data_IF_699626368995
#
_entry.id   IF_699626368995
#
_cell.length_a   1.000
_cell.length_b   1.000
_cell.length_c   1.000
_cell.angle_alpha   90.00
_cell.angle_beta   90.00
_cell.angle_gamma   90.00
#
_symmetry.space_group_name_H-M   'P 1'
#
loop_
_entity.id
_entity.type
_entity.pdbx_description
1 polymer ?
#
# COMPACT_ATOMS: atom_id res chain seq x y z
N UNK A 1 -10.20 15.70 -83.88
CA UNK A 1 -9.99 17.26 -84.61
C UNK A 1 -10.99 18.41 -84.34
N UNK A 2 -9.99 19.37 -83.75
CA UNK A 2 -10.58 20.56 -83.85
C UNK A 2 -11.66 21.25 -82.92
N UNK A 3 -11.00 22.17 -81.80
CA UNK A 3 -10.30 23.47 -82.12
C UNK A 3 -10.14 23.18 -80.47
N UNK A 4 -8.63 24.87 -80.22
CA UNK A 4 -8.43 25.03 -79.28
C UNK A 4 -9.03 26.63 -79.05
N UNK A 5 -8.15 26.69 -77.20
CA UNK A 5 -8.49 28.09 -76.94
C UNK A 5 -9.08 28.32 -75.96
N UNK A 6 -8.42 28.63 -74.35
CA UNK A 6 -7.87 28.97 -73.79
C UNK A 6 -8.18 30.39 -73.37
N UNK A 7 -7.77 31.00 -72.03
CA UNK A 7 -8.01 31.85 -70.62
C UNK A 7 -8.68 31.97 -69.97
N UNK A 8 -8.82 32.09 -68.79
CA UNK A 8 -8.89 32.46 -67.68
C UNK A 8 -8.36 31.92 -66.55
N UNK A 9 -6.55 32.67 -65.95
CA UNK A 9 -6.66 32.59 -64.99
C UNK A 9 -6.65 33.82 -64.36
N UNK A 10 -7.43 33.85 -63.48
CA UNK A 10 -7.90 35.15 -62.14
C UNK A 10 -7.59 34.67 -60.61
N UNK A 11 -6.72 34.36 -60.26
CA UNK A 11 -6.63 34.20 -58.34
C UNK A 11 -7.54 35.07 -57.96
N UNK A 12 -8.39 35.17 -57.49
CA UNK A 12 -9.16 35.37 -56.21
C UNK A 12 -8.57 34.74 -54.89
N UNK A 13 -7.65 35.54 -53.89
CA UNK A 13 -7.35 35.96 -52.66
C UNK A 13 -9.00 35.78 -52.15
N UNK A 14 -9.29 35.22 -51.56
CA UNK A 14 -10.58 35.50 -50.26
C UNK A 14 -9.58 35.06 -49.10
N UNK A 15 -9.61 36.28 -48.67
CA UNK A 15 -9.31 36.13 -46.65
C UNK A 15 -10.36 35.13 -46.30
N UNK A 16 -9.54 33.74 -45.45
CA UNK A 16 -10.33 33.54 -44.33
C UNK A 16 -10.25 33.40 -42.96
N UNK A 17 -10.75 34.68 -42.07
CA UNK A 17 -10.20 35.03 -41.16
C UNK A 17 -9.63 33.97 -40.11
N UNK A 18 -8.60 35.11 -39.40
CA UNK A 18 -7.74 34.65 -38.70
C UNK A 18 -8.51 34.82 -36.87
N UNK A 19 -9.45 33.73 -36.31
CA UNK A 19 -10.04 34.09 -34.86
C UNK A 19 -9.95 33.11 -34.35
N UNK A 20 -9.27 32.94 -33.69
CA UNK A 20 -9.64 32.02 -32.67
C UNK A 20 -9.52 30.53 -32.33
N UNK A 21 -8.31 30.06 -32.66
CA UNK A 21 -7.84 28.65 -31.86
C UNK A 21 -8.35 28.37 -30.80
N UNK A 22 -9.47 28.58 -30.44
CA UNK A 22 -9.40 28.35 -28.40
C UNK A 22 -8.77 26.51 -28.64
N UNK A 23 -7.58 26.94 -27.58
CA UNK A 23 -6.98 25.55 -27.23
C UNK A 23 -8.03 24.87 -26.17
N UNK A 24 -8.76 23.85 -26.74
CA UNK A 24 -9.09 23.24 -25.14
C UNK A 24 -7.89 21.93 -25.46
N UNK A 25 -7.65 22.14 -24.40
CA UNK A 25 -6.43 21.76 -23.29
C UNK A 25 -7.35 20.78 -23.23
N UNK A 26 -7.25 19.14 -23.57
CA UNK A 26 -7.75 17.73 -23.02
C UNK A 26 -7.36 17.76 -21.99
N UNK A 27 -8.62 17.89 -21.02
CA UNK A 27 -8.70 17.96 -19.02
C UNK A 27 -8.91 16.30 -18.71
N UNK A 28 -7.50 15.74 -19.63
CA UNK A 28 -7.30 14.58 -19.11
C UNK A 28 -6.57 14.48 -17.63
N UNK A 29 -7.53 13.70 -16.62
CA UNK A 29 -7.08 13.48 -15.08
C UNK A 29 -5.17 13.03 -15.17
N UNK A 30 -5.35 12.46 -16.29
CA UNK A 30 -4.28 11.49 -15.75
C UNK A 30 -2.98 12.24 -16.50
N UNK A 31 -2.66 13.33 -16.56
CA UNK A 31 -1.81 14.65 -17.19
C UNK A 31 -1.33 15.68 -15.83
N UNK A 32 -2.26 15.36 -14.58
CA UNK A 32 -1.71 16.37 -13.74
C UNK A 32 -0.97 16.13 -12.88
N UNK A 33 0.02 17.37 -12.68
CA UNK A 33 1.40 16.70 -11.54
C UNK A 33 1.36 16.70 -10.51
N UNK A 34 0.10 17.56 -9.67
CA UNK A 34 -0.11 17.50 -8.66
C UNK A 34 -1.19 16.95 -8.13
N UNK A 35 -1.55 15.97 -7.30
CA UNK A 35 -3.37 15.98 -6.91
C UNK A 35 -3.79 16.99 -6.77
N UNK A 36 -5.00 17.82 -7.42
CA UNK A 36 -5.02 18.72 -7.08
C UNK A 36 -6.12 19.33 -5.78
N UNK A 37 -6.59 20.58 -5.38
CA UNK A 37 -6.79 20.29 -4.21
C UNK A 37 -8.66 19.88 -4.22
N UNK A 38 -8.82 19.80 -6.02
CA UNK A 38 -10.43 18.96 -6.64
C UNK A 38 -10.16 17.10 -6.15
N UNK A 39 -8.97 17.16 -5.97
CA UNK A 39 -8.38 15.29 -6.06
C UNK A 39 -8.73 14.99 -4.32
N UNK A 40 -8.76 16.31 -3.38
CA UNK A 40 -8.69 15.97 -2.26
C UNK A 40 -10.25 16.83 -1.73
N UNK A 41 -11.44 16.24 -2.38
CA UNK A 41 -12.73 16.72 -2.32
C UNK A 41 -13.19 15.44 -1.09
N UNK A 42 -12.48 16.56 0.06
CA UNK A 42 -12.79 15.93 1.31
C UNK A 42 -14.37 15.09 1.57
N UNK A 43 -14.42 14.04 2.08
CA UNK A 43 -15.16 13.13 1.77
C UNK A 43 -15.42 13.24 3.87
N UNK A 44 -16.09 14.02 4.45
CA UNK A 44 -15.87 14.16 5.95
C UNK A 44 -16.51 13.06 6.25
N UNK A 45 -17.30 11.51 5.31
CA UNK A 45 -17.92 10.55 5.56
C UNK A 45 -17.13 9.74 5.25
N UNK A 46 -16.32 10.13 4.55
CA UNK A 46 -15.13 9.15 4.26
C UNK A 46 -14.41 8.78 5.81
N UNK A 47 -13.51 10.32 6.10
CA UNK A 47 -12.79 10.34 7.41
C UNK A 47 -13.66 9.74 8.23
N UNK A 48 -15.18 10.07 8.73
CA UNK A 48 -15.82 9.39 10.05
C UNK A 48 -15.42 8.11 9.85
N UNK A 49 -15.74 7.68 8.73
CA UNK A 49 -16.49 6.14 8.69
C UNK A 49 -15.12 4.72 9.04
N UNK A 50 -13.95 5.64 8.04
CA UNK A 50 -12.63 5.07 8.56
C UNK A 50 -11.68 5.09 9.63
N UNK A 51 -12.41 6.26 10.47
CA UNK A 51 -11.76 6.59 11.54
C UNK A 51 -12.23 5.83 12.86
N UNK A 52 -13.82 5.17 12.58
CA UNK A 52 -14.33 4.58 13.14
C UNK A 52 -14.13 3.32 13.06
N UNK A 53 -13.82 2.46 11.92
CA UNK A 53 -13.83 1.15 11.58
C UNK A 53 -12.38 1.25 11.65
N UNK A 54 -11.21 2.01 11.88
CA UNK A 54 -10.02 1.59 12.68
C UNK A 54 -10.32 1.22 14.41
N UNK A 55 -10.81 2.43 14.65
CA UNK A 55 -10.98 2.10 16.31
C UNK A 55 -11.81 0.75 16.76
N UNK A 56 -12.53 0.11 15.80
CA UNK A 56 -13.46 -0.71 15.69
C UNK A 56 -12.62 -2.15 15.55
N UNK A 57 -11.96 -2.12 14.80
CA UNK A 57 -11.16 -3.73 14.17
C UNK A 57 -9.91 -3.70 15.52
N UNK A 58 -9.36 -2.46 16.04
CA UNK A 58 -8.89 -2.32 17.25
C UNK A 58 -9.24 -3.17 17.89
N UNK A 59 -10.29 -3.90 18.75
CA UNK A 59 -10.73 -4.64 19.62
C UNK A 59 -10.78 -5.49 19.03
N UNK A 60 -9.95 -6.87 19.85
CA UNK A 60 -10.07 -8.03 19.22
C UNK A 60 -11.17 -9.13 18.97
N UNK A 61 -12.00 -9.06 20.19
CA UNK A 61 -13.14 -9.51 20.15
C UNK A 61 -13.49 -9.03 19.18
N UNK A 62 -14.18 -7.78 18.43
CA UNK A 62 -15.35 -7.53 17.91
C UNK A 62 -14.46 -7.58 15.96
N UNK A 63 -13.33 -7.63 16.42
CA UNK A 63 -12.46 -7.61 14.98
C UNK A 63 -12.57 -9.01 14.81
N UNK A 64 -12.08 -10.15 15.89
CA UNK A 64 -12.65 -11.63 15.49
C UNK A 64 -13.65 -12.11 15.19
N UNK A 65 -14.71 -11.86 15.49
CA UNK A 65 -15.95 -11.83 15.08
C UNK A 65 -17.12 -11.36 14.09
N UNK A 66 -16.63 -9.63 13.60
CA UNK A 66 -17.00 -9.25 11.98
C UNK A 66 -16.18 -9.39 11.11
N UNK A 67 -15.06 -9.64 11.06
CA UNK A 67 -13.78 -9.65 10.31
C UNK A 67 -14.12 -11.15 9.52
N UNK A 68 -14.05 -11.94 10.63
CA UNK A 68 -14.21 -13.31 9.83
C UNK A 68 -15.71 -14.16 9.26
N UNK A 69 -16.54 -13.04 9.46
CA UNK A 69 -17.84 -13.48 8.38
C UNK A 69 -17.61 -12.26 7.41
N UNK A 70 -16.98 -11.45 7.16
CA UNK A 70 -16.72 -10.92 6.14
C UNK A 70 -15.51 -11.59 5.43
N UNK A 71 -14.85 -12.28 5.60
CA UNK A 71 -13.75 -13.00 4.82
C UNK A 71 -14.73 -13.76 3.49
N UNK A 72 -14.48 -13.84 2.51
CA UNK A 72 -15.63 -14.03 0.83
C UNK A 72 -14.11 -15.41 0.39
N UNK A 73 -14.58 -16.52 0.46
CA UNK A 73 -13.71 -17.48 -0.41
C UNK A 73 -13.01 -17.05 -1.13
N UNK A 74 -13.47 -16.31 -2.16
CA UNK A 74 -12.91 -15.58 -3.34
C UNK A 74 -11.64 -14.93 -3.19
N UNK A 75 -11.04 -14.84 -2.02
CA UNK A 75 -10.13 -14.07 -0.94
C UNK A 75 -8.78 -15.24 -0.02
N UNK A 76 -7.73 -15.11 0.02
CA UNK A 76 -7.70 -15.64 1.06
C UNK A 76 -7.74 -15.57 2.67
N UNK A 77 -8.03 -16.89 3.10
CA UNK A 77 -8.82 -16.01 4.95
C UNK A 77 -7.59 -15.41 5.09
N UNK A 78 -7.55 -14.32 6.14
CA UNK A 78 -6.80 -13.49 6.46
C UNK A 78 -6.97 -12.83 7.71
N UNK A 79 -7.98 -13.24 8.44
CA UNK A 79 -8.05 -13.36 10.14
C UNK A 79 -7.32 -14.32 10.77
N UNK A 80 -6.49 -13.89 11.85
CA UNK A 80 -5.99 -14.88 12.77
C UNK A 80 -6.53 -15.69 12.96
N UNK A 81 -6.58 -17.34 13.70
CA UNK A 81 -7.16 -18.30 14.23
C UNK A 81 -5.99 -19.07 14.95
N UNK A 82 -6.36 -19.64 15.97
CA UNK A 82 -5.58 -21.03 16.77
C UNK A 82 -4.84 -21.76 15.79
N UNK A 83 -5.22 -22.03 14.67
CA UNK A 83 -4.04 -23.22 13.99
C UNK A 83 -3.79 -22.20 13.03
N UNK A 84 -3.79 -20.81 12.98
CA UNK A 84 -2.65 -20.13 11.90
C UNK A 84 -1.33 -20.43 12.28
N UNK A 85 -0.32 -21.18 11.19
CA UNK A 85 0.83 -20.89 11.09
C UNK A 85 1.56 -19.82 11.68
N UNK A 86 1.58 -18.48 11.34
CA UNK A 86 2.10 -17.24 11.64
C UNK A 86 1.25 -16.05 11.41
N UNK A 87 1.48 -15.23 11.73
CA UNK A 87 0.76 -13.76 11.44
C UNK A 87 1.87 -12.85 10.57
N UNK A 88 1.83 -11.80 9.42
CA UNK A 88 2.72 -11.52 8.93
C UNK A 88 1.75 -10.42 8.48
N UNK A 89 2.31 -9.10 9.31
CA UNK A 89 1.31 -8.04 9.33
C UNK A 89 2.44 -6.36 9.93
N UNK A 90 1.70 -5.41 9.10
CA UNK A 90 2.47 -4.06 9.67
C UNK A 90 1.12 -2.77 9.41
N UNK A 91 1.92 -2.01 9.26
CA UNK A 91 1.11 -0.78 8.90
C UNK A 91 0.79 -0.86 7.04
N UNK A 92 0.24 -0.30 6.39
CA UNK A 92 0.35 -0.74 4.95
C UNK A 92 1.06 -0.09 4.21
N UNK A 93 1.89 -0.55 3.70
CA UNK A 93 2.93 -0.07 2.60
C UNK A 93 4.38 -0.76 3.32
N UNK A 94 4.35 -1.19 4.48
CA UNK A 94 5.63 -1.90 5.25
C UNK A 94 6.03 -3.53 4.41
N UNK A 95 6.03 -3.25 3.25
CA UNK A 95 6.55 -5.06 2.63
C UNK A 95 4.98 -6.32 2.80
N UNK A 96 4.60 -5.53 3.66
CA UNK A 96 3.05 -6.77 3.64
C UNK A 96 3.08 -7.82 2.82
N UNK A 97 2.90 -7.40 1.47
CA UNK A 97 2.96 -7.98 0.37
C UNK A 97 3.79 -9.11 0.06
N UNK A 98 5.26 -8.41 0.17
CA UNK A 98 6.51 -8.82 -0.47
C UNK A 98 6.72 -9.81 0.06
N UNK A 99 6.41 -9.90 2.04
CA UNK A 99 6.91 -11.07 3.28
C UNK A 99 5.49 -12.22 2.85
N UNK A 100 4.05 -12.04 2.70
CA UNK A 100 3.55 -12.92 2.18
C UNK A 100 3.81 -14.10 1.16
N UNK A 101 3.91 -13.31 -0.05
CA UNK A 101 4.70 -13.80 -1.71
C UNK A 101 5.86 -15.14 -1.04
N UNK A 102 6.97 -14.36 -0.49
CA UNK A 102 8.16 -15.09 -0.06
C UNK A 102 8.09 -16.08 1.09
N UNK A 103 7.26 -16.07 2.15
CA UNK A 103 6.85 -17.12 2.83
C UNK A 103 6.43 -18.00 2.37
N UNK A 104 4.96 -17.74 1.78
CA UNK A 104 4.70 -19.01 1.25
C UNK A 104 5.11 -19.81 0.05
N UNK A 105 5.62 -18.91 -1.32
CA UNK A 105 6.64 -20.04 -2.07
C UNK A 105 7.44 -20.74 -1.34
N UNK A 106 8.10 -20.17 -0.71
CA UNK A 106 8.92 -21.42 0.56
C UNK A 106 8.41 -22.56 1.36
N UNK A 107 7.22 -22.11 1.25
CA UNK A 107 6.36 -23.52 2.43
C UNK A 107 5.94 -24.44 1.22
N UNK A 108 6.12 -25.85 1.20
CA UNK A 108 6.04 -27.18 0.64
C UNK A 108 4.40 -27.37 0.34
N UNK A 109 3.76 -27.11 1.60
CA UNK A 109 2.16 -26.71 1.26
C UNK A 109 1.71 -25.56 1.62
N UNK A 110 0.63 -24.57 1.07
CA UNK A 110 -0.22 -23.88 1.53
C UNK A 110 -0.95 -23.29 2.83
N UNK A 111 -0.51 -22.84 3.69
CA UNK A 111 -0.66 -22.90 5.01
C UNK A 111 -1.85 -21.57 5.47
N UNK A 112 -2.04 -21.45 6.69
CA UNK A 112 -3.18 -20.39 6.94
C UNK A 112 -2.09 -19.10 7.81
N UNK A 113 -2.34 -17.98 7.10
CA UNK A 113 -1.37 -16.99 7.62
C UNK A 113 -2.75 -15.68 8.06
N UNK A 114 -2.66 -15.28 9.22
CA UNK A 114 -2.94 -14.02 9.40
C UNK A 114 -2.52 -12.81 8.61
N UNK A 115 -3.02 -12.11 8.00
CA UNK A 115 -2.38 -10.99 7.57
C UNK A 115 -3.09 -9.94 6.36
N UNK A 116 -2.86 -8.52 5.95
CA UNK A 116 -3.29 -7.48 5.29
C UNK A 116 -4.92 -7.10 5.88
N UNK A 117 -4.37 -7.47 7.17
CA UNK A 117 -5.73 -6.78 7.87
C UNK A 117 -5.41 -5.44 8.05
N UNK A 118 -3.73 -5.10 8.17
CA UNK A 118 -3.52 -3.14 9.00
C UNK A 118 -3.80 -3.36 10.28
N UNK A 119 -4.22 -4.22 10.92
CA UNK A 119 -4.85 -4.22 12.04
C UNK A 119 -4.55 -4.70 13.35
N UNK A 120 -3.82 -4.42 14.66
CA UNK A 120 -3.32 -4.46 15.90
C UNK A 120 -4.21 -5.96 16.22
N UNK A 121 -5.42 -5.67 16.34
CA UNK A 121 -6.00 -7.10 17.16
C UNK A 121 -5.68 -8.68 16.31
N UNK A 122 -4.78 -8.19 15.54
CA UNK A 122 -4.48 -9.38 14.73
C UNK A 122 -2.78 -9.83 16.12
N UNK A 123 -1.93 -9.05 16.43
CA UNK A 123 -1.13 -9.29 17.33
C UNK A 123 -1.63 -9.81 18.64
N UNK A 124 -2.94 -8.91 18.95
CA UNK A 124 -3.17 -9.66 20.45
C UNK A 124 -4.03 -10.92 20.21
N UNK A 125 -4.63 -11.34 19.38
CA UNK A 125 -4.97 -12.38 18.87
C UNK A 125 -4.06 -13.95 19.10
N UNK A 126 -2.36 -13.41 18.27
CA UNK A 126 -1.93 -14.21 18.05
C UNK A 126 -0.69 -14.81 19.23
N UNK A 127 -0.85 -13.25 20.04
CA UNK A 127 -0.70 -13.67 21.50
C UNK A 127 -1.27 -14.58 22.54
N UNK A 128 -2.74 -14.36 22.22
CA UNK A 128 -3.94 -14.83 22.98
C UNK A 128 -3.47 -16.10 22.61
N UNK A 129 -3.23 -16.94 21.17
CA UNK A 129 -3.30 -18.30 20.87
C UNK A 129 -2.09 -18.68 20.60
N UNK A 130 -1.17 -17.86 21.30
CA UNK A 130 0.57 -18.60 21.02
C UNK A 130 0.72 -18.77 19.70
N UNK A 131 0.23 -17.81 18.67
CA UNK A 131 0.58 -18.35 16.99
C UNK A 131 1.79 -17.35 17.30
N UNK A 132 2.71 -17.89 16.63
CA UNK A 132 4.04 -17.05 15.87
C UNK A 132 3.67 -15.53 15.15
N UNK A 133 4.38 -14.76 15.40
CA UNK A 133 3.73 -13.38 14.64
C UNK A 133 4.94 -12.50 13.98
N UNK A 134 4.89 -12.13 13.34
CA UNK A 134 6.06 -11.25 12.59
C UNK A 134 5.58 -9.89 12.15
N UNK A 135 5.70 -8.63 13.14
CA UNK A 135 5.56 -7.40 12.49
C UNK A 135 6.70 -6.67 12.02
N UNK A 136 6.00 -6.32 11.02
CA UNK A 136 6.57 -5.20 9.78
C UNK A 136 6.78 -3.96 10.15
N UNK A 137 7.62 -3.13 9.88
CA UNK A 137 7.80 -1.54 10.25
C UNK A 137 8.72 -0.82 9.07
N UNK A 138 8.55 0.08 8.81
CA UNK A 138 8.65 0.95 7.65
C UNK A 138 8.96 2.54 7.98
N UNK A 139 10.24 2.96 7.80
CA UNK A 139 10.17 4.80 8.25
C UNK A 139 9.24 5.49 7.55
N UNK A 140 8.53 6.53 8.54
CA UNK A 140 7.58 7.08 8.28
C UNK A 140 7.05 7.64 7.34
N UNK A 141 7.94 8.47 6.83
CA UNK A 141 8.06 9.32 5.95
C UNK A 141 7.73 8.41 4.64
N UNK A 142 8.67 7.93 4.02
CA UNK A 142 7.87 6.65 2.99
C UNK A 142 7.06 5.94 3.11
N UNK A 143 6.07 5.39 4.30
CA UNK A 143 5.43 4.55 4.34
C UNK A 143 4.08 5.59 3.96
N UNK A 144 3.96 6.36 4.70
CA UNK A 144 2.67 7.77 4.79
C UNK A 144 2.54 8.22 3.70
N UNK A 145 3.56 8.63 2.98
CA UNK A 145 3.68 9.22 1.47
C UNK A 145 3.45 8.34 0.97
N UNK A 146 3.52 6.90 0.54
CA UNK A 146 3.06 5.88 -0.32
C UNK A 146 1.61 4.98 0.17
N UNK A 147 1.16 5.08 1.53
CA UNK A 147 -0.05 5.27 1.87
C UNK A 147 -1.02 6.53 1.72
N UNK A 148 -0.50 7.48 1.25
CA UNK A 148 -1.26 8.33 0.59
C UNK A 148 -1.84 8.30 -0.36
N UNK A 149 -1.06 8.27 -1.22
CA UNK A 149 -1.52 8.06 -2.78
C UNK A 149 -2.17 7.17 -3.13
N UNK A 150 -1.98 5.97 -2.24
CA UNK A 150 -2.54 4.64 -2.34
C UNK A 150 -4.10 4.84 -1.98
N UNK A 151 -4.62 5.51 -1.08
CA UNK A 151 -5.39 5.70 -0.36
C UNK A 151 -5.87 7.24 -0.65
N UNK A 152 -6.14 8.29 -1.87
CA UNK A 152 -6.26 8.81 -1.82
C UNK A 152 -7.83 9.74 -1.72
N UNK A 153 -8.39 10.62 -0.84
CA UNK A 153 -9.74 11.10 -0.30
C UNK A 153 -9.62 11.49 0.70
N UNK A 154 -8.01 11.08 1.89
CA UNK A 154 -8.23 11.12 2.97
C UNK A 154 -7.32 12.41 3.51
N UNK A 155 -7.17 13.28 4.53
CA UNK A 155 -6.21 14.50 4.30
C UNK A 155 -4.95 13.42 5.32
N UNK A 156 -3.99 14.08 4.89
CA UNK A 156 -2.20 13.80 4.60
C UNK A 156 -2.17 12.99 6.51
N UNK A 157 -3.02 14.29 7.31
CA UNK A 157 -2.65 14.28 8.87
C UNK A 157 -3.40 13.19 9.17
N UNK A 158 -4.26 12.37 8.68
CA UNK A 158 -5.15 11.43 9.15
C UNK A 158 -4.17 10.01 9.10
N UNK A 159 -3.53 10.06 7.73
CA UNK A 159 -2.80 9.30 7.65
C UNK A 159 -1.47 8.72 8.45
N UNK A 160 -0.82 10.44 8.99
CA UNK A 160 -0.11 10.43 9.92
C UNK A 160 -0.23 9.83 10.97
N UNK A 161 -1.43 10.20 11.58
CA UNK A 161 -2.26 9.86 12.98
C UNK A 161 -2.53 8.30 12.96
N UNK A 162 -2.45 8.25 11.78
CA UNK A 162 -3.01 6.39 11.33
C UNK A 162 -1.79 5.50 11.79
N UNK A 163 -0.72 6.34 11.18
CA UNK A 163 0.70 5.61 11.77
C UNK A 163 1.12 5.41 13.11
N UNK A 164 0.74 6.81 13.43
CA UNK A 164 1.26 7.02 14.62
C UNK A 164 0.29 6.18 15.82
N UNK A 165 -0.77 6.00 15.77
CA UNK A 165 -2.23 5.02 16.41
C UNK A 165 -1.12 3.47 16.42
N UNK A 166 -1.57 2.99 15.03
CA UNK A 166 -1.23 1.66 15.02
C UNK A 166 0.52 1.43 15.42
N UNK A 167 1.47 2.00 15.59
CA UNK A 167 2.65 1.77 16.26
C UNK A 167 2.74 1.89 17.77
N UNK A 168 2.12 2.84 18.41
CA UNK A 168 2.03 2.61 19.06
C UNK A 168 1.25 1.77 20.45
N UNK A 169 -0.02 1.31 19.51
CA UNK A 169 -0.77 0.09 19.70
C UNK A 169 -0.38 -1.29 19.79
N UNK A 170 0.56 -1.30 18.97
CA UNK A 170 1.47 -2.82 18.65
C UNK A 170 2.43 -2.83 19.73
N UNK A 171 3.30 -1.49 20.06
CA UNK A 171 4.10 -1.80 20.82
C UNK A 171 4.06 -2.41 22.15
N UNK A 172 2.74 -2.43 22.81
CA UNK A 172 2.27 -3.29 23.75
C UNK A 172 1.91 -4.83 23.77
N UNK A 173 2.22 -5.58 22.46
CA UNK A 173 2.42 -6.71 22.22
C UNK A 173 3.71 -6.92 21.53
N UNK A 174 4.20 -6.12 21.60
CA UNK A 174 6.05 -6.05 21.12
C UNK A 174 6.73 -7.34 21.44
N UNK A 175 6.95 -8.08 22.68
CA UNK A 175 7.57 -8.68 23.50
C UNK A 175 7.13 -10.39 23.04
N UNK A 176 5.73 -10.20 22.11
CA UNK A 176 5.30 -11.54 21.76
C UNK A 176 5.88 -11.62 20.31
N UNK A 177 6.56 -10.45 19.42
CA UNK A 177 6.45 -10.25 18.34
C UNK A 177 8.23 -10.63 17.42
N UNK A 178 8.17 -11.49 16.66
CA UNK A 178 9.67 -10.64 15.98
C UNK A 178 9.26 -8.97 14.92
N UNK A 179 10.23 -8.45 15.00
CA UNK A 179 10.19 -6.91 14.22
C UNK A 179 11.45 -7.25 13.39
N UNK A 180 10.79 -6.47 12.00
CA UNK A 180 11.79 -6.76 10.80
C UNK A 180 11.30 -5.74 10.40
N UNK A 181 12.10 -4.82 9.93
CA UNK A 181 12.06 -3.43 8.89
C UNK A 181 12.28 -3.47 7.75
N UNK A 182 12.27 -2.53 7.03
CA UNK A 182 11.68 -2.50 5.54
C UNK A 182 12.72 -3.35 4.71
N UNK A 183 14.27 -2.60 4.87
CA UNK A 183 15.31 -2.85 4.24
C UNK A 183 15.53 -4.35 4.22
N UNK A 184 15.58 -5.05 5.87
CA UNK A 184 15.82 -5.77 6.20
C UNK A 184 14.47 -7.25 5.72
N UNK A 185 13.21 -6.66 5.64
CA UNK A 185 12.48 -7.57 5.13
C UNK A 185 12.48 -7.86 3.18
N UNK A 186 13.12 -6.99 2.82
CA UNK A 186 12.83 -7.42 1.67
C UNK A 186 14.91 -7.63 0.81
N UNK A 187 15.60 -7.20 2.14
CA UNK A 187 16.97 -7.74 1.33
C UNK A 187 17.35 -9.37 2.33
N UNK A 188 17.23 -9.40 3.07
CA UNK A 188 17.64 -10.50 3.90
C UNK A 188 16.44 -10.70 4.83
N UNK A 189 15.23 -11.56 3.99
CA UNK A 189 13.87 -12.24 4.62
C UNK A 189 14.40 -13.64 5.56
N UNK A 190 15.05 -14.46 4.74
CA UNK A 190 15.98 -15.75 5.31
C UNK A 190 16.48 -15.44 6.90
N UNK A 191 16.93 -14.74 7.16
CA UNK A 191 17.11 -14.01 8.38
C UNK A 191 16.15 -14.11 9.38
N UNK A 192 15.20 -13.28 9.00
CA UNK A 192 13.94 -12.82 9.09
C UNK A 192 12.88 -14.17 9.84
N UNK A 193 13.10 -15.38 9.22
CA UNK A 193 12.33 -16.35 9.36
C UNK A 193 12.74 -17.22 9.91
N UNK A 194 14.39 -17.03 9.80
CA UNK A 194 15.43 -17.70 11.15
C UNK A 194 14.50 -17.29 12.62
N UNK A 195 14.95 -15.84 12.67
CA UNK A 195 14.49 -15.10 13.82
C UNK A 195 13.52 -15.97 14.51
N UNK A 196 11.91 -15.74 13.56
CA UNK A 196 11.12 -16.40 13.44
C UNK A 196 10.80 -17.98 14.16
N UNK A 197 11.82 -18.83 13.56
CA UNK A 197 11.95 -20.00 13.78
C UNK A 197 12.57 -19.93 15.58
N UNK A 198 13.72 -19.37 15.18
CA UNK A 198 14.33 -19.63 16.88
C UNK A 198 13.40 -19.17 18.11
N UNK A 199 12.71 -18.15 17.94
CA UNK A 199 11.93 -17.25 18.80
C UNK A 199 10.77 -17.77 19.67
N UNK A 200 10.16 -18.47 18.32
CA UNK A 200 9.01 -19.41 18.26
C UNK A 200 8.96 -20.96 18.58
N UNK A 201 10.19 -21.29 18.47
CA UNK A 201 10.33 -23.20 18.04
C UNK A 201 10.00 -23.73 16.49
N UNK A 202 9.71 -22.63 15.88
CA UNK A 202 9.05 -22.89 14.61
C UNK A 202 10.18 -23.78 13.73
N UNK A 203 9.85 -24.32 12.48
CA UNK A 203 10.59 -25.12 11.32
C UNK A 203 10.38 -24.19 9.83
N UNK A 204 9.74 -22.76 9.66
CA UNK A 204 9.73 -22.26 8.41
C UNK A 204 10.78 -22.14 7.65
N UNK A 205 10.29 -23.01 6.46
CA UNK A 205 11.44 -22.58 5.08
C UNK A 205 11.49 -21.01 4.50
N UNK A 206 12.38 -20.85 4.24
CA UNK A 206 12.68 -19.42 3.25
C UNK A 206 13.34 -19.77 2.39
N UNK A 207 13.25 -18.75 1.34
CA UNK A 207 13.71 -18.90 0.00
C UNK A 207 15.08 -18.25 0.31
N UNK A 208 16.27 -18.49 -0.63
CA UNK A 208 17.56 -17.80 -0.22
C UNK A 208 17.46 -16.53 -1.12
N UNK A 209 18.10 -15.85 0.02
CA UNK A 209 17.96 -13.94 -0.35
C UNK A 209 18.60 -13.92 -1.94
N UNK A 210 18.41 -12.91 -2.40
CA UNK A 210 19.08 -12.61 -3.99
C UNK A 210 18.09 -11.98 -4.99
N UNK A 211 18.77 -11.21 -5.58
CA UNK A 211 17.91 -10.86 -7.14
C UNK A 211 16.30 -11.60 -7.65
N UNK A 212 16.91 -13.04 -7.92
CA UNK A 212 16.02 -14.33 -8.43
C UNK A 212 14.82 -14.48 -7.46
N UNK A 213 15.29 -13.94 -5.97
CA UNK A 213 14.03 -14.35 -4.97
C UNK A 213 12.93 -13.12 -5.39
N UNK A 214 13.36 -11.52 -5.00
CA UNK A 214 12.68 -10.98 -5.66
C UNK A 214 11.94 -10.83 -6.62
N UNK A 215 12.45 -11.27 -8.01
CA UNK A 215 11.61 -11.52 -9.28
C UNK A 215 10.68 -12.72 -9.30
N UNK A 216 10.99 -13.71 -8.65
CA UNK A 216 9.93 -14.36 -8.45
C UNK A 216 8.58 -13.85 -7.69
N UNK A 217 9.04 -13.51 -6.58
CA UNK A 217 7.90 -12.79 -5.38
C UNK A 217 6.82 -11.75 -6.52
N UNK A 218 7.92 -10.74 -7.18
CA UNK A 218 7.15 -9.93 -7.83
C UNK A 218 6.49 -10.23 -8.73
N UNK A 219 6.61 -11.40 -9.76
CA UNK A 219 6.13 -12.28 -10.62
C UNK A 219 4.35 -12.64 -9.70
N UNK A 220 4.57 -12.88 -8.61
CA UNK A 220 3.31 -13.39 -7.67
C UNK A 220 2.28 -12.22 -7.37
N UNK A 221 3.58 -11.27 -6.99
CA UNK A 221 2.50 -10.22 -6.90
C UNK A 221 1.58 -8.91 -8.03
N UNK A 222 2.34 -9.23 -9.29
CA UNK A 222 2.01 -8.90 -10.23
C UNK A 222 0.74 -9.60 -10.71
N UNK A 223 1.04 -11.42 -11.28
CA UNK A 223 0.15 -12.42 -11.19
C UNK A 223 -1.29 -11.69 -10.58
N UNK A 224 -1.10 -11.91 -9.03
CA UNK A 224 -2.59 -11.50 -8.60
C UNK A 224 -3.03 -10.29 -8.70
N UNK A 225 -2.36 -9.30 -8.72
CA UNK A 225 -3.05 -8.22 -9.15
C UNK A 225 -3.69 -7.92 -10.29
N UNK A 226 -3.14 -8.34 -11.34
CA UNK A 226 -4.11 -8.48 -12.74
C UNK A 226 -5.10 -9.72 -12.56
N UNK A 227 -4.81 -11.07 -12.24
CA UNK A 227 -6.01 -11.58 -12.05
C UNK A 227 -6.99 -10.62 -11.19
N UNK A 228 -6.88 -9.63 -10.42
CA UNK A 228 -7.89 -8.51 -9.34
C UNK A 228 -8.07 -7.67 -10.55
N UNK A 229 -7.96 -6.88 -11.28
CA UNK A 229 -7.89 -6.17 -12.68
C UNK A 229 -9.40 -6.73 -13.10
N UNK A 230 -8.79 -8.08 -13.21
CA UNK A 230 -9.55 -8.82 -14.99
C UNK A 230 -11.12 -9.43 -13.84
N UNK A 231 -11.36 -9.49 -13.06
CA UNK A 231 -12.04 -9.58 -12.33
C UNK A 231 -13.37 -8.21 -11.91
N UNK A 232 -12.94 -7.09 -12.50
CA UNK A 232 -13.67 -5.84 -12.62
C UNK A 232 -13.45 -5.21 -11.06
N UNK A 233 -12.62 -5.74 -9.69
CA UNK A 233 -12.54 -5.36 -8.37
C UNK A 233 -11.58 -4.57 -8.21
N UNK A 234 -10.51 -3.71 -9.34
CA UNK A 234 -10.02 -2.85 -8.81
C UNK A 234 -9.68 -2.27 -9.71
N UNK A 235 -10.21 -0.70 -9.97
CA UNK A 235 -9.88 0.07 -11.33
C UNK A 235 -7.82 0.18 -10.85
N UNK A 236 -7.76 0.36 -12.01
CA UNK A 236 -6.43 0.57 -12.29
C UNK A 236 -5.76 1.57 -12.05
N UNK A 237 -5.11 2.22 -11.10
CA UNK A 237 -4.69 3.33 -10.35
C UNK A 237 -3.42 2.85 -10.34
N UNK A 238 -2.39 3.77 -11.23
CA UNK A 238 -1.14 3.00 -11.23
C UNK A 238 -0.67 3.22 -10.02
N UNK A 239 -0.67 4.60 -9.11
CA UNK A 239 0.31 4.54 -7.80
C UNK A 239 -0.69 3.75 -7.07
N UNK A 240 -1.88 2.64 -6.89
CA UNK A 240 -1.95 1.86 -6.12
C UNK A 240 -1.17 0.61 -6.44
N UNK A 241 -0.12 0.56 -6.82
CA UNK A 241 0.66 -0.73 -7.19
C UNK A 241 1.68 -0.88 -5.58
N UNK A 242 1.72 -1.92 -5.35
CA UNK A 242 2.28 -2.80 -4.28
C UNK A 242 3.78 -2.20 -4.33
N UNK A 243 4.36 -2.78 -5.81
CA UNK A 243 5.26 -2.19 -6.12
C UNK A 243 5.88 -0.58 -6.69
N UNK A 244 6.51 -0.75 -6.57
CA UNK A 244 7.59 0.73 -7.34
C UNK A 244 6.64 1.34 -8.85
N UNK A 245 6.11 2.27 -9.13
CA UNK A 245 6.05 2.63 -10.76
C UNK A 245 6.31 4.15 -11.00
N UNK A 246 6.60 4.33 -12.53
CA UNK A 246 6.86 5.51 -12.47
C UNK A 246 6.27 6.54 -11.78
N UNK A 247 5.08 6.47 -11.97
CA UNK A 247 3.76 7.57 -11.47
C UNK A 247 4.03 7.83 -10.12
N UNK A 248 3.96 6.72 -9.58
CA UNK A 248 4.46 7.17 -7.75
C UNK A 248 5.99 7.36 -7.65
N UNK A 249 7.20 7.24 -8.38
CA UNK A 249 8.39 7.74 -8.71
C UNK A 249 7.82 9.25 -8.37
N UNK A 250 7.36 9.80 -9.37
CA UNK A 250 7.06 11.34 -9.94
C UNK A 250 6.41 11.96 -8.53
N UNK A 251 5.14 11.21 -8.02
CA UNK A 251 4.58 11.80 -7.23
C UNK A 251 4.77 11.78 -5.91
N UNK A 252 5.79 10.52 -5.50
CA UNK A 252 6.29 10.53 -3.88
C UNK A 252 6.96 11.90 -3.64
N UNK A 253 7.80 12.15 -4.26
CA UNK A 253 8.59 13.63 -3.91
C UNK A 253 7.69 14.56 -3.51
N UNK A 254 6.35 15.40 -3.86
CA UNK A 254 5.83 16.24 -4.36
C UNK A 254 5.28 16.01 -2.42
N UNK A 255 4.60 14.62 -2.36
CA UNK A 255 3.73 13.93 -1.07
C UNK A 255 5.08 14.34 0.33
N UNK A 256 6.12 13.77 -0.01
CA UNK A 256 7.09 14.18 1.27
C UNK A 256 7.33 15.69 1.22
N UNK A 257 7.40 16.65 0.49
CA UNK A 257 7.95 17.98 0.73
C UNK A 257 6.70 18.12 1.06
N UNK A 258 5.18 17.89 1.00
CA UNK A 258 4.20 18.44 2.15
C UNK A 258 4.20 18.01 3.29
N UNK A 259 4.96 16.06 3.55
CA UNK A 259 4.86 15.79 4.80
C UNK A 259 5.70 16.91 5.82
N UNK A 260 6.81 17.33 5.07
CA UNK A 260 8.15 18.32 5.89
C UNK A 260 7.46 19.66 6.00
N UNK A 261 6.12 20.06 5.68
CA UNK A 261 6.13 21.70 5.97
C UNK A 261 5.68 22.01 7.43
N UNK A 262 5.55 22.72 8.00
CA UNK A 262 6.19 22.86 9.24
C UNK A 262 4.91 22.20 10.59
N UNK A 263 3.27 22.44 9.89
CA UNK A 263 2.26 22.37 10.20
C UNK A 263 2.21 20.69 10.44
N UNK A 264 3.13 20.02 10.09
CA UNK A 264 3.14 18.69 10.13
C UNK A 264 4.20 17.61 10.97
N UNK A 265 5.24 18.79 11.50
CA UNK A 265 6.66 18.83 12.23
C UNK A 265 6.72 17.77 13.15
N UNK A 266 5.76 18.75 14.14
CA UNK A 266 5.37 17.52 15.61
C UNK A 266 4.35 16.43 15.44
N UNK A 267 3.88 16.38 14.65
CA UNK A 267 3.01 14.92 14.05
C UNK A 267 3.94 14.00 13.25
N UNK A 268 4.95 14.25 12.49
CA UNK A 268 5.79 13.51 12.11
C UNK A 268 6.75 12.69 12.62
N UNK A 269 7.14 13.95 13.98
CA UNK A 269 8.00 13.55 14.92
C UNK A 269 7.72 12.41 15.76
N UNK A 270 6.44 12.67 15.84
CA UNK A 270 5.63 11.65 16.78
C UNK A 270 5.51 10.16 15.98
N UNK A 271 5.67 10.19 14.70
CA UNK A 271 5.87 8.87 13.85
C UNK A 271 6.71 8.56 14.03
N UNK A 272 8.42 9.05 14.06
CA UNK A 272 9.50 8.74 13.90
C UNK A 272 9.57 7.89 15.64
N UNK A 273 9.29 8.88 16.32
CA UNK A 273 9.27 7.86 18.13
C UNK A 273 8.97 6.70 17.93
N UNK A 274 7.54 6.71 17.70
CA UNK A 274 6.81 5.90 17.42
C UNK A 274 7.66 4.59 16.59
N UNK A 275 8.07 4.80 15.38
CA UNK A 275 8.80 3.91 14.90
C UNK A 275 10.08 3.56 15.40
N UNK A 276 10.89 4.57 16.47
CA UNK A 276 12.41 3.89 16.79
C UNK A 276 11.90 2.96 18.22
N UNK A 277 10.89 3.32 18.97
CA UNK A 277 10.23 2.90 20.04
C UNK A 277 10.01 1.34 19.34
N UNK A 278 9.77 1.01 18.18
CA UNK A 278 9.25 -0.63 18.40
C UNK A 278 11.06 -1.08 17.98
N UNK A 279 11.86 -0.71 17.18
CA UNK A 279 13.52 -0.79 16.98
C UNK A 279 14.35 -1.09 18.16
N UNK A 280 13.94 0.39 19.29
CA UNK A 280 14.58 0.02 19.91
C UNK A 280 14.68 -1.49 21.20
N UNK A 281 14.56 -2.30 20.70
CA UNK A 281 14.21 -3.38 21.20
C UNK A 281 15.75 -4.01 21.80
#
# INVERSE_FOLDING_TARGET
>A
MMQSADNQQQGHARAIDARASDARVSDDPHQRSTPSESDEKRSWKKLIYFSLRDRLIEQPQIFNALWRKRENDLYEKRVVRPDSALVIEGFPRCANTFAYYAFMLAQDKPVHLGNHMHCVAQFALAQKWKVPALLLVRQPMDTIASNYLFELGLPLEYHIRRYVTFHRLVKRHVDSLVVSDFPRTIGAFSDVIQEVNERFGTRFKALPDGEETQLRVNAEMKAKRDWRVQLGKKELKSYGASFPTEEKNKRKPMVIARLNEPKHRDLMKRAEEAYQALLAR
#
